data_IF_935205182026
#
_entry.id   IF_935205182026
#
_cell.length_a   1.000
_cell.length_b   1.000
_cell.length_c   1.000
_cell.angle_alpha   90.00
_cell.angle_beta   90.00
_cell.angle_gamma   90.00
#
_symmetry.space_group_name_H-M   'P 1'
#
loop_
_entity.id
_entity.type
_entity.pdbx_description
1 polymer ?
#
# COMPACT_ATOMS: atom_id res chain seq x y z
N UNK A 1 -26.31 -9.48 -60.77
CA UNK A 1 -25.93 -10.82 -61.31
C UNK A 1 -24.42 -10.38 -61.33
N UNK A 2 -23.43 -10.72 -60.33
CA UNK A 2 -22.00 -10.72 -60.89
C UNK A 2 -21.83 -9.14 -61.18
N UNK A 3 -20.64 -8.31 -60.15
CA UNK A 3 -19.29 -8.25 -60.30
C UNK A 3 -18.56 -8.74 -59.13
N UNK A 4 -17.52 -9.49 -59.39
CA UNK A 4 -16.63 -10.24 -58.96
C UNK A 4 -15.24 -8.85 -58.59
N UNK A 5 -14.35 -8.92 -57.31
CA UNK A 5 -12.85 -8.85 -57.52
C UNK A 5 -12.35 -7.90 -56.47
N UNK A 6 -11.35 -8.02 -55.48
CA UNK A 6 -10.40 -9.01 -55.81
C UNK A 6 -9.17 -8.47 -54.51
N UNK A 7 -8.96 -8.94 -53.60
CA UNK A 7 -7.50 -9.17 -53.39
C UNK A 7 -6.80 -7.79 -52.45
N UNK A 8 -5.93 -7.74 -51.54
CA UNK A 8 -4.60 -7.67 -51.26
C UNK A 8 -3.69 -6.67 -50.77
N UNK A 9 -3.31 -5.69 -49.78
CA UNK A 9 -2.17 -5.84 -49.75
C UNK A 9 -1.73 -5.59 -48.04
N UNK A 10 -1.53 -6.25 -47.26
CA UNK A 10 0.25 -6.41 -46.73
C UNK A 10 0.85 -5.41 -47.07
N UNK A 11 1.33 -5.07 -45.41
CA UNK A 11 2.60 -4.88 -45.08
C UNK A 11 3.37 -3.23 -44.77
N UNK A 12 3.27 -2.40 -43.86
CA UNK A 12 4.63 -1.73 -43.81
C UNK A 12 4.48 -1.74 -41.87
N UNK A 13 5.68 -2.56 -41.68
CA UNK A 13 6.46 -2.24 -40.38
C UNK A 13 6.52 -0.39 -40.15
N UNK A 14 6.55 -0.34 -38.78
CA UNK A 14 7.04 1.00 -38.27
C UNK A 14 7.56 0.49 -36.63
N UNK A 15 8.42 -0.27 -35.86
CA UNK A 15 9.43 -0.01 -35.08
C UNK A 15 9.56 1.16 -35.39
N UNK A 16 9.26 2.14 -34.28
CA UNK A 16 10.08 2.61 -34.00
C UNK A 16 10.98 2.05 -32.43
N UNK A 17 12.40 1.50 -33.13
CA UNK A 17 13.51 1.50 -32.21
C UNK A 17 14.12 3.08 -32.23
N UNK A 18 13.96 2.86 -30.72
CA UNK A 18 14.58 4.28 -30.21
C UNK A 18 15.51 2.99 -28.96
N UNK A 19 16.59 3.36 -29.71
CA UNK A 19 18.25 3.40 -29.13
C UNK A 19 18.64 4.37 -28.22
N UNK A 20 18.35 3.78 -27.11
CA UNK A 20 19.56 4.93 -25.99
C UNK A 20 20.55 4.37 -26.06
N UNK A 21 21.69 5.15 -26.33
CA UNK A 21 23.18 5.28 -26.98
C UNK A 21 23.86 4.84 -25.29
N UNK A 22 24.47 3.74 -24.73
CA UNK A 22 25.37 3.16 -24.19
C UNK A 22 26.77 3.60 -24.43
N UNK A 23 26.80 4.74 -24.08
CA UNK A 23 28.53 5.13 -23.65
C UNK A 23 29.11 3.79 -23.47
N UNK A 24 29.89 2.66 -23.92
CA UNK A 24 31.09 2.28 -23.15
C UNK A 24 32.21 3.04 -23.79
N UNK A 25 32.75 3.12 -22.57
CA UNK A 25 34.33 3.63 -22.70
C UNK A 25 34.95 2.64 -21.91
N UNK A 26 35.23 1.72 -23.50
CA UNK A 26 36.94 0.90 -23.65
C UNK A 26 37.84 1.96 -23.68
N UNK A 27 38.83 2.10 -22.60
CA UNK A 27 40.18 2.85 -23.77
C UNK A 27 41.24 1.94 -22.78
N UNK A 28 41.33 0.81 -23.56
CA UNK A 28 42.93 0.29 -23.99
C UNK A 28 44.11 0.02 -22.80
N UNK A 29 44.45 -0.70 -22.48
CA UNK A 29 45.82 -1.39 -22.30
C UNK A 29 46.77 -0.65 -22.91
N UNK A 30 47.53 0.01 -21.90
CA UNK A 30 48.71 -0.30 -22.19
C UNK A 30 49.61 -0.67 -21.23
N UNK A 31 50.79 -1.49 -20.95
CA UNK A 31 51.70 -1.94 -20.25
C UNK A 31 52.73 -1.07 -20.57
N UNK A 32 53.18 -0.65 -19.27
CA UNK A 32 54.26 -0.12 -18.88
C UNK A 32 54.80 -0.67 -17.15
N UNK A 33 55.91 -1.99 -17.34
CA UNK A 33 56.47 -2.18 -16.15
C UNK A 33 57.27 -1.42 -16.01
N UNK A 34 57.15 -0.87 -14.76
CA UNK A 34 58.31 -0.27 -14.08
C UNK A 34 58.63 -0.46 -12.34
N UNK A 35 59.30 -1.47 -12.11
CA UNK A 35 59.64 -2.22 -11.05
C UNK A 35 59.82 -1.04 -10.10
N UNK A 36 59.35 -0.93 -8.82
CA UNK A 36 60.17 -0.57 -8.03
C UNK A 36 59.08 -0.63 -6.35
N UNK A 37 60.33 -1.71 -5.61
CA UNK A 37 59.69 -2.08 -4.62
C UNK A 37 59.50 -1.14 -3.65
N UNK A 38 58.62 -1.22 -2.78
CA UNK A 38 58.23 -0.73 -1.80
C UNK A 38 57.48 -2.04 -0.90
N UNK A 39 58.02 -2.63 -0.25
CA UNK A 39 57.14 -3.76 0.99
C UNK A 39 56.01 -2.78 2.03
N UNK A 40 54.87 -3.02 1.59
CA UNK A 40 53.85 -2.96 2.41
C UNK A 40 53.24 -3.84 3.43
N UNK A 41 53.48 -4.00 4.76
CA UNK A 41 53.04 -5.27 5.74
C UNK A 41 51.76 -5.82 5.28
N UNK A 42 51.32 -6.62 5.31
CA UNK A 42 50.23 -7.83 5.02
C UNK A 42 48.94 -6.76 5.90
N UNK A 43 48.40 -6.10 5.07
CA UNK A 43 46.96 -5.87 5.69
C UNK A 43 46.04 -7.30 5.97
N UNK A 44 45.98 -7.64 7.05
CA UNK A 44 45.47 -8.68 7.83
C UNK A 44 44.32 -8.31 7.30
N UNK A 45 43.10 -8.78 6.28
CA UNK A 45 41.75 -8.96 6.48
C UNK A 45 41.29 -8.86 7.61
N UNK A 46 40.55 -7.62 7.77
CA UNK A 46 39.88 -7.63 9.24
C UNK A 46 38.41 -7.55 8.32
N UNK A 47 38.39 -9.17 8.48
CA UNK A 47 37.10 -9.83 8.55
C UNK A 47 36.14 -9.06 9.17
N UNK A 48 35.16 -8.55 8.64
CA UNK A 48 33.89 -7.13 9.12
C UNK A 48 33.51 -8.08 10.40
N UNK A 49 33.65 -7.91 11.17
CA UNK A 49 32.52 -8.76 12.63
C UNK A 49 31.66 -8.13 12.17
N UNK A 50 30.72 -9.21 11.83
CA UNK A 50 29.34 -9.29 11.25
C UNK A 50 28.70 -8.93 13.05
N UNK A 51 28.17 -7.60 13.06
CA UNK A 51 27.55 -7.73 14.34
C UNK A 51 26.43 -8.73 14.00
N UNK A 52 26.31 -9.68 14.93
CA UNK A 52 24.92 -10.89 15.19
C UNK A 52 23.83 -9.94 15.16
N UNK A 53 22.88 -8.76 14.85
CA UNK A 53 22.08 -8.50 15.39
C UNK A 53 21.14 -9.34 15.31
N UNK A 54 20.81 -10.22 16.63
CA UNK A 54 19.90 -11.04 16.65
C UNK A 54 18.09 -10.44 17.17
N UNK A 55 17.44 -11.19 16.73
CA UNK A 55 16.25 -10.76 16.95
C UNK A 55 15.93 -10.54 18.30
N UNK A 56 16.20 -10.69 19.30
CA UNK A 56 15.89 -11.02 20.51
C UNK A 56 16.27 -9.32 20.92
N UNK A 57 17.77 -8.75 20.51
CA UNK A 57 18.33 -7.69 20.69
C UNK A 57 17.25 -6.53 19.67
N UNK A 58 16.96 -7.12 18.83
CA UNK A 58 16.13 -5.83 17.80
C UNK A 58 14.79 -5.89 18.26
N UNK A 59 13.98 -6.60 18.76
CA UNK A 59 12.49 -6.99 19.31
C UNK A 59 12.97 -6.13 20.82
N UNK A 60 14.20 -5.75 22.12
CA UNK A 60 14.29 -5.28 23.09
C UNK A 60 14.65 -3.65 22.55
N UNK A 61 15.48 -3.75 21.61
CA UNK A 61 16.52 -2.45 21.54
C UNK A 61 15.38 -1.16 20.41
N UNK A 62 15.09 -2.18 19.22
CA UNK A 62 14.49 -1.55 18.17
C UNK A 62 13.27 -1.52 18.24
N UNK A 63 12.16 -1.59 18.95
CA UNK A 63 10.23 -2.18 19.19
C UNK A 63 9.99 -1.17 18.22
N UNK A 64 9.06 -1.20 17.75
CA UNK A 64 8.44 -0.41 16.70
C UNK A 64 7.58 0.65 18.21
N UNK A 65 7.76 2.03 17.32
CA UNK A 65 7.39 2.62 18.40
C UNK A 65 6.07 2.98 18.72
N UNK A 66 4.99 2.34 18.11
CA UNK A 66 3.62 2.59 18.19
C UNK A 66 3.02 1.03 17.92
N UNK A 67 2.44 0.72 19.57
CA UNK A 67 1.48 -0.31 20.05
C UNK A 67 0.07 0.01 19.59
N UNK A 68 -0.64 -0.11 18.45
CA UNK A 68 -1.77 -0.02 18.09
C UNK A 68 -2.74 -0.68 18.44
N UNK A 69 -3.46 0.18 19.53
CA UNK A 69 -4.38 -0.74 20.55
C UNK A 69 -6.02 -0.41 19.36
N UNK A 70 -6.86 -1.61 19.01
CA UNK A 70 -8.05 -1.89 18.63
C UNK A 70 -8.78 -1.35 19.61
N UNK A 71 -10.34 -0.84 19.17
CA UNK A 71 -11.31 -1.53 20.03
C UNK A 71 -11.88 -3.09 20.34
N UNK A 72 -12.18 -3.48 21.71
CA UNK A 72 -13.05 -4.22 22.46
C UNK A 72 -11.54 -5.42 22.05
N UNK A 73 -10.58 -4.71 22.80
CA UNK A 73 -9.56 -5.50 23.37
C UNK A 73 -8.17 -6.44 22.41
N UNK A 74 -8.66 -5.92 21.36
CA UNK A 74 -7.72 -6.18 20.11
C UNK A 74 -6.05 -5.39 19.63
N UNK A 75 -5.25 -5.64 19.14
CA UNK A 75 -3.97 -4.69 18.78
C UNK A 75 -3.12 -5.53 17.85
N UNK A 76 -2.77 -4.25 17.39
CA UNK A 76 -1.59 -4.76 16.51
C UNK A 76 -0.51 -4.62 16.72
N UNK A 77 0.59 -5.70 16.60
CA UNK A 77 1.89 -6.03 17.41
C UNK A 77 3.23 -6.12 16.31
N UNK A 78 4.05 -5.40 16.53
CA UNK A 78 5.12 -5.22 15.65
C UNK A 78 6.15 -6.73 15.89
N UNK A 79 6.76 -7.35 15.18
CA UNK A 79 7.65 -8.11 15.69
C UNK A 79 9.17 -8.46 14.60
N UNK A 80 9.90 -8.54 15.17
CA UNK A 80 11.12 -9.20 14.10
C UNK A 80 11.19 -10.73 14.60
N UNK A 81 10.99 -11.58 13.09
CA UNK A 81 11.48 -12.83 13.42
C UNK A 81 12.33 -13.16 12.27
N UNK A 82 12.18 -14.72 11.73
CA UNK A 82 13.19 -15.46 11.01
C UNK A 82 12.70 -16.63 11.42
N UNK A 83 12.25 -17.37 10.04
CA UNK A 83 11.74 -18.85 9.60
C UNK A 83 12.75 -19.73 10.47
N UNK A 84 14.22 -19.26 9.88
CA UNK A 84 15.07 -20.21 10.42
C UNK A 84 16.67 -19.84 10.33
N UNK A 85 17.60 -20.41 11.13
CA UNK A 85 18.98 -19.34 11.22
C UNK A 85 19.59 -19.30 9.58
N UNK A 86 19.16 -19.69 8.59
CA UNK A 86 19.60 -19.01 7.19
C UNK A 86 18.68 -18.17 6.89
N UNK A 87 17.72 -17.80 7.34
CA UNK A 87 16.63 -17.13 6.22
C UNK A 87 16.86 -15.59 7.03
N UNK A 88 16.44 -14.43 5.91
CA UNK A 88 16.69 -13.40 6.50
C UNK A 88 15.70 -12.49 7.58
N UNK A 89 16.31 -12.12 8.58
CA UNK A 89 15.22 -11.41 9.37
C UNK A 89 14.30 -10.63 8.56
N UNK A 90 13.00 -10.88 9.29
CA UNK A 90 11.74 -9.98 8.82
C UNK A 90 11.23 -9.34 9.76
N UNK A 91 10.23 -8.47 9.78
CA UNK A 91 9.58 -7.78 10.06
C UNK A 91 7.77 -7.94 10.48
N UNK A 92 6.83 -8.21 11.04
CA UNK A 92 6.17 -8.72 10.49
C UNK A 92 4.84 -7.84 11.29
N UNK A 93 2.94 -7.49 10.98
CA UNK A 93 2.53 -6.91 12.56
C UNK A 93 1.17 -7.96 12.78
N UNK A 94 1.06 -8.42 13.61
CA UNK A 94 0.18 -9.46 14.07
C UNK A 94 -1.04 -8.96 14.57
N UNK A 95 -2.37 -9.15 14.47
CA UNK A 95 -3.39 -8.92 15.03
C UNK A 95 -3.44 -10.11 16.20
N UNK A 96 -3.78 -9.08 17.23
CA UNK A 96 -3.62 -9.96 18.71
C UNK A 96 -4.74 -9.57 19.35
N UNK A 97 -5.09 -10.37 20.30
CA UNK A 97 -6.20 -10.21 21.59
C UNK A 97 -5.76 -10.41 22.93
N UNK A 98 -5.14 -9.97 23.73
CA UNK A 98 -4.50 -10.40 24.96
C UNK A 98 -3.02 -11.03 24.62
N UNK A 99 -2.79 -12.50 24.79
CA UNK A 99 -1.66 -12.97 24.44
C UNK A 99 -1.58 -13.75 22.73
N UNK A 100 -3.42 -14.17 22.61
CA UNK A 100 -3.19 -14.72 21.14
C UNK A 100 -2.82 -13.75 19.81
N UNK A 101 -2.10 -14.02 19.22
CA UNK A 101 -1.96 -13.88 17.58
C UNK A 101 -3.42 -14.65 16.92
N UNK A 102 -3.85 -13.89 16.36
CA UNK A 102 -5.25 -14.61 15.35
C UNK A 102 -4.85 -14.31 13.88
N UNK A 103 -3.90 -13.35 13.39
CA UNK A 103 -3.50 -13.13 11.89
C UNK A 103 -1.97 -12.61 11.63
N UNK A 104 -1.03 -12.84 10.68
CA UNK A 104 -0.43 -11.97 10.44
C UNK A 104 -1.12 -11.28 9.31
N UNK A 105 -0.90 -9.87 9.76
CA UNK A 105 -0.98 -9.04 8.47
C UNK A 105 -0.25 -8.39 7.63
N UNK A 106 1.13 -8.40 7.24
CA UNK A 106 2.13 -7.64 6.76
C UNK A 106 2.90 -8.31 7.48
N UNK A 107 3.98 -8.77 6.33
CA UNK A 107 5.48 -9.56 6.66
C UNK A 107 6.59 -8.55 5.43
N UNK A 108 7.22 -8.43 5.82
CA UNK A 108 8.35 -7.28 5.30
C UNK A 108 10.02 -7.56 5.65
N UNK A 109 10.80 -7.58 4.65
CA UNK A 109 12.25 -8.30 4.94
C UNK A 109 12.68 -6.61 6.30
N UNK A 110 13.89 -7.63 6.78
CA UNK A 110 14.28 -6.20 7.68
C UNK A 110 15.02 -4.93 6.98
N UNK A 111 15.33 -4.03 7.49
CA UNK A 111 15.54 -2.70 6.71
C UNK A 111 14.74 -1.86 5.85
N UNK A 112 13.92 -2.54 5.91
CA UNK A 112 12.73 -1.39 5.03
C UNK A 112 12.13 -0.98 5.98
N UNK A 113 11.44 0.61 5.50
CA UNK A 113 10.77 1.71 6.63
C UNK A 113 9.55 1.18 7.54
N UNK A 114 9.40 1.23 8.96
CA UNK A 114 8.16 0.38 8.98
C UNK A 114 6.73 1.08 8.76
N UNK A 115 6.74 2.44 8.07
CA UNK A 115 5.53 2.90 7.43
C UNK A 115 5.27 2.02 6.61
N UNK A 116 5.63 0.64 5.58
CA UNK A 116 5.51 0.33 4.79
C UNK A 116 5.13 -1.11 5.27
N UNK A 117 4.43 -1.13 6.87
CA UNK A 117 3.87 -2.51 7.15
C UNK A 117 2.36 -1.90 7.21
N UNK A 118 2.00 -0.72 7.28
CA UNK A 118 0.62 -0.16 6.96
C UNK A 118 0.39 0.46 7.83
N UNK A 119 -0.88 0.87 8.09
CA UNK A 119 -1.54 1.59 9.31
C UNK A 119 -3.15 1.24 9.27
N UNK A 120 -4.22 1.97 10.21
CA UNK A 120 -5.21 1.35 10.78
C UNK A 120 -5.96 3.06 9.88
N UNK A 121 -6.71 2.43 8.82
CA UNK A 121 -7.76 3.18 8.23
C UNK A 121 -8.95 4.00 8.94
N UNK A 122 -9.29 2.80 9.90
CA UNK A 122 -10.82 2.66 10.28
C UNK A 122 -10.84 1.60 11.72
N UNK A 123 -10.81 1.77 13.11
CA UNK A 123 -11.46 0.60 13.51
C UNK A 123 -12.90 1.00 14.46
N UNK A 124 -13.62 -0.19 13.89
CA UNK A 124 -14.82 -0.59 14.59
C UNK A 124 -15.33 -1.77 15.10
N UNK A 125 -16.44 -1.56 15.80
CA UNK A 125 -17.12 -3.35 17.26
C UNK A 125 -16.22 -4.39 16.65
N UNK A 126 -16.64 -4.54 15.60
CA UNK A 126 -16.36 -6.23 14.87
C UNK A 126 -15.02 -6.01 13.55
N UNK A 127 -14.99 -4.99 13.19
CA UNK A 127 -13.79 -4.89 11.79
C UNK A 127 -12.88 -3.74 12.29
N UNK A 128 -11.67 -4.23 11.36
CA UNK A 128 -11.06 -2.40 11.12
C UNK A 128 -10.46 -2.43 9.65
N UNK A 129 -9.84 -1.41 9.32
CA UNK A 129 -9.54 -0.93 8.02
C UNK A 129 -7.82 -0.86 7.58
N UNK A 130 -7.33 -2.13 7.50
CA UNK A 130 -6.17 -2.45 7.64
C UNK A 130 -5.60 -1.70 6.44
N UNK A 131 -5.03 -0.45 6.46
CA UNK A 131 -4.33 0.48 4.98
C UNK A 131 -2.71 -0.03 4.84
N UNK A 132 -2.41 -0.30 3.15
CA UNK A 132 -0.88 -0.35 3.23
C UNK A 132 -0.81 0.85 1.96
N UNK A 133 -0.10 1.94 2.44
CA UNK A 133 0.53 2.89 1.29
C UNK A 133 1.93 2.57 1.28
N UNK A 134 2.25 2.85 0.48
CA UNK A 134 3.44 2.85 -0.38
C UNK A 134 4.42 4.17 -0.47
N UNK A 135 3.64 5.07 -0.19
CA UNK A 135 4.23 6.53 -0.40
C UNK A 135 3.72 7.03 -2.02
N UNK A 136 4.50 8.08 -2.31
CA UNK A 136 4.90 8.51 -4.22
C UNK A 136 3.11 8.90 -4.37
N UNK A 137 1.79 8.97 -3.43
CA UNK A 137 0.82 9.37 -4.15
C UNK A 137 0.38 8.20 -5.32
N UNK A 138 0.55 7.14 -4.56
CA UNK A 138 -0.27 6.17 -4.27
C UNK A 138 -2.05 5.85 -3.94
N UNK A 139 -2.95 5.44 -4.37
CA UNK A 139 -4.30 5.30 -3.47
C UNK A 139 -3.71 4.32 -2.43
N UNK A 140 -4.55 4.89 -1.77
CA UNK A 140 -4.28 3.79 -0.31
C UNK A 140 -5.01 2.58 0.00
N UNK A 141 -4.07 1.43 -0.70
CA UNK A 141 -5.08 0.04 -0.80
C UNK A 141 -5.56 -0.29 1.13
N UNK A 142 -6.92 -0.76 0.76
CA UNK A 142 -7.25 -1.27 2.28
C UNK A 142 -7.80 -2.62 2.30
N UNK A 143 -7.87 -2.96 3.80
CA UNK A 143 -8.39 -4.90 3.54
C UNK A 143 -9.35 -3.97 4.84
N UNK A 144 -10.49 -4.56 4.49
CA UNK A 144 -11.56 -4.32 5.89
C UNK A 144 -11.19 -5.62 6.51
N UNK A 145 -10.72 -6.09 7.75
CA UNK A 145 -10.54 -7.52 8.02
C UNK A 145 -11.30 -7.16 9.23
N UNK A 146 -12.24 -8.68 10.11
CA UNK A 146 -12.82 -9.25 11.15
C UNK A 146 -11.77 -9.91 12.09
N UNK A 147 -12.37 -8.78 12.96
CA UNK A 147 -10.95 -8.58 14.29
C UNK A 147 -10.93 -10.31 14.91
N UNK A 148 -11.81 -10.83 14.98
CA UNK A 148 -12.26 -12.76 15.39
C UNK A 148 -11.42 -13.28 14.96
N UNK A 149 -11.31 -13.38 13.31
CA UNK A 149 -10.53 -14.32 12.97
C UNK A 149 -9.76 -14.26 11.80
N UNK A 150 -9.03 -12.78 11.45
CA UNK A 150 -8.17 -11.96 10.67
C UNK A 150 -9.01 -12.26 8.62
N UNK A 151 -10.07 -12.43 8.93
CA UNK A 151 -10.65 -12.78 7.67
C UNK A 151 -10.75 -11.75 6.76
N UNK A 152 -10.40 -11.30 5.52
CA UNK A 152 -10.43 -10.17 4.80
C UNK A 152 -11.83 -10.05 4.53
N UNK A 153 -12.93 -8.90 4.63
CA UNK A 153 -14.50 -9.27 4.21
C UNK A 153 -14.35 -8.45 3.20
N UNK A 154 -13.54 -6.98 2.42
CA UNK A 154 -13.47 -5.79 1.71
C UNK A 154 -12.23 -5.34 1.52
N UNK A 155 -12.06 -5.32 0.30
CA UNK A 155 -10.76 -4.51 -0.64
C UNK A 155 -11.45 -3.29 -1.15
N UNK A 156 -10.16 -2.54 -1.61
CA UNK A 156 -10.17 -1.19 -2.23
C UNK A 156 -9.34 -0.29 -1.45
N UNK A 157 -9.59 1.15 -2.88
CA UNK A 157 -9.14 2.05 -1.65
C UNK A 157 -9.41 3.18 -0.81
N UNK A 158 -9.20 3.13 0.17
CA UNK A 158 -10.52 4.24 1.36
C UNK A 158 -9.96 5.24 1.35
N UNK A 159 -11.64 5.87 1.15
CA UNK A 159 -11.70 7.56 1.02
C UNK A 159 -11.49 8.01 2.28
N UNK A 160 -13.00 7.32 3.27
CA UNK A 160 -13.21 7.93 4.35
C UNK A 160 -13.84 6.71 5.16
N UNK A 161 -13.99 7.34 6.47
CA UNK A 161 -14.74 6.58 7.30
C UNK A 161 -15.68 7.18 8.51
N UNK A 162 -16.53 6.57 9.08
CA UNK A 162 -17.84 6.72 10.11
C UNK A 162 -17.99 5.90 11.05
N UNK A 163 -18.06 6.54 12.79
CA UNK A 163 -17.95 5.66 13.13
C UNK A 163 -19.36 5.20 14.11
N UNK A 164 -20.54 6.39 14.42
CA UNK A 164 -21.25 5.65 14.16
C UNK A 164 -22.98 6.47 13.65
N UNK A 165 -22.93 5.96 12.79
CA UNK A 165 -23.36 4.59 12.03
C UNK A 165 -21.70 4.56 11.86
N UNK A 166 -21.27 2.57 12.03
CA UNK A 166 -19.97 2.03 11.46
C UNK A 166 -20.27 2.30 9.36
N UNK A 167 -19.50 3.39 8.98
CA UNK A 167 -19.69 3.02 7.86
C UNK A 167 -17.98 3.50 6.67
N UNK A 168 -18.20 2.85 5.72
CA UNK A 168 -16.08 2.75 5.30
C UNK A 168 -16.94 3.56 3.93
N UNK A 169 -16.31 4.85 3.60
CA UNK A 169 -16.26 4.88 2.44
C UNK A 169 -15.22 4.34 1.47
N UNK A 170 -15.06 4.34 0.52
CA UNK A 170 -14.04 3.31 -0.57
C UNK A 170 -14.38 3.37 -2.11
N UNK A 171 -13.08 3.62 -2.77
CA UNK A 171 -13.31 3.25 -4.43
C UNK A 171 -13.00 2.19 -4.53
N UNK A 172 -13.89 1.51 -5.36
CA UNK A 172 -13.96 0.18 -5.87
C UNK A 172 -13.20 -0.01 -7.00
N UNK A 173 -11.78 -0.27 -7.25
CA UNK A 173 -11.20 0.17 -7.93
C UNK A 173 -10.97 1.12 -8.57
N UNK A 174 -10.81 1.86 -10.01
CA UNK A 174 -10.42 3.42 -10.24
C UNK A 174 -11.49 3.96 -10.76
N UNK A 175 -12.85 3.22 -10.91
CA UNK A 175 -14.19 3.72 -11.44
C UNK A 175 -15.65 4.11 -10.62
N UNK A 176 -15.60 4.00 -9.93
CA UNK A 176 -16.95 3.68 -8.68
C UNK A 176 -16.30 4.18 -7.03
N UNK A 177 -16.89 5.05 -6.69
CA UNK A 177 -17.42 5.42 -4.94
C UNK A 177 -18.03 5.08 -4.63
N UNK A 178 -18.01 3.93 -3.87
CA UNK A 178 -18.75 3.08 -2.88
C UNK A 178 -18.98 3.65 -1.32
N UNK A 179 -19.85 3.03 -0.89
CA UNK A 179 -19.89 3.49 0.45
C UNK A 179 -20.46 2.06 1.33
N UNK A 180 -19.90 1.57 2.04
CA UNK A 180 -20.12 0.40 2.85
C UNK A 180 -20.98 0.55 3.76
N UNK A 181 -22.07 0.22 4.09
CA UNK A 181 -22.34 -0.04 5.44
C UNK A 181 -22.11 -1.16 6.44
N UNK A 182 -21.17 -0.92 7.56
CA UNK A 182 -20.86 -2.18 8.25
C UNK A 182 -21.90 -3.05 8.93
N UNK A 183 -22.87 -2.42 9.82
CA UNK A 183 -23.89 -2.71 9.95
C UNK A 183 -24.81 -3.70 9.26
N UNK A 184 -25.26 -2.75 8.17
CA UNK A 184 -25.78 -4.17 7.04
C UNK A 184 -25.35 -4.53 6.29
N UNK A 185 -23.91 -4.99 5.88
CA UNK A 185 -23.06 -5.19 5.00
C UNK A 185 -23.67 -5.32 3.62
N UNK A 186 -23.65 -4.22 3.59
CA UNK A 186 -24.46 -3.51 1.75
C UNK A 186 -23.57 -2.38 1.44
N UNK A 187 -23.11 -2.73 0.25
CA UNK A 187 -22.75 -1.39 -0.83
C UNK A 187 -24.02 -0.78 -0.83
N UNK A 188 -23.69 0.65 -1.03
CA UNK A 188 -24.44 1.91 -1.94
C UNK A 188 -23.43 2.37 -2.46
N UNK A 189 -23.81 2.35 -4.02
CA UNK A 189 -23.22 3.09 -5.10
C UNK A 189 -23.36 4.71 -4.87
N UNK A 190 -22.48 5.50 -5.27
CA UNK A 190 -22.24 6.87 -4.86
C UNK A 190 -21.77 7.46 -6.10
N UNK A 191 -21.25 7.39 -6.94
CA UNK A 191 -20.51 8.33 -8.00
C UNK A 191 -19.94 7.19 -8.98
N UNK A 192 -19.52 7.22 -10.24
CA UNK A 192 -18.90 6.87 -11.20
C UNK A 192 -17.87 7.88 -11.57
N UNK A 193 -16.94 7.89 -11.00
CA UNK A 193 -15.74 8.79 -11.21
C UNK A 193 -15.08 9.15 -12.88
N UNK A 194 -15.28 8.40 -13.57
CA UNK A 194 -14.72 8.28 -14.84
C UNK A 194 -16.25 9.24 -15.62
N UNK A 195 -16.89 9.53 -14.82
CA UNK A 195 -18.56 10.56 -15.30
C UNK A 195 -19.00 11.61 -14.53
N UNK A 196 -18.11 11.53 -13.33
CA UNK A 196 -18.35 12.71 -12.29
C UNK A 196 -18.28 13.88 -12.56
N UNK A 197 -19.11 14.96 -12.83
CA UNK A 197 -19.09 16.37 -13.17
C UNK A 197 -18.41 17.08 -11.46
N UNK A 198 -18.52 16.64 -10.78
CA UNK A 198 -18.44 16.81 -9.15
C UNK A 198 -16.70 16.47 -8.93
N UNK A 199 -16.30 15.38 -9.30
CA UNK A 199 -15.24 14.58 -8.36
C UNK A 199 -13.93 14.58 -9.73
N UNK A 200 -13.13 15.58 -9.87
CA UNK A 200 -12.39 15.74 -11.02
C UNK A 200 -11.20 15.29 -10.41
N UNK A 201 -10.68 14.54 -9.64
CA UNK A 201 -9.32 13.79 -9.25
C UNK A 201 -9.06 12.38 -9.05
N UNK A 202 -7.77 12.45 -9.33
CA UNK A 202 -7.15 11.12 -8.87
C UNK A 202 -7.93 10.48 -8.01
N UNK A 203 -7.66 9.22 -7.94
CA UNK A 203 -8.16 8.09 -6.78
C UNK A 203 -7.36 8.41 -5.82
N UNK A 204 -6.59 8.23 -5.61
CA UNK A 204 -5.39 8.68 -4.41
C UNK A 204 -5.48 10.00 -4.17
N UNK A 205 -6.15 11.09 -4.84
CA UNK A 205 -6.58 11.97 -3.78
C UNK A 205 -8.18 12.53 -3.39
N UNK A 206 -8.59 11.08 -3.69
CA UNK A 206 -10.12 10.97 -3.25
C UNK A 206 -10.12 11.23 -1.65
N UNK A 207 -9.20 10.91 -0.62
CA UNK A 207 -9.45 11.03 1.02
C UNK A 207 -8.94 12.03 1.29
N UNK A 208 -8.48 13.13 0.29
CA UNK A 208 -8.41 14.65 0.44
C UNK A 208 -9.69 15.70 0.33
N UNK A 209 -10.48 15.27 -0.92
CA UNK A 209 -11.68 15.49 -1.16
C UNK A 209 -13.17 15.07 -1.39
N UNK A 210 -12.99 14.03 -0.80
CA UNK A 210 -13.94 13.28 -0.38
C UNK A 210 -14.38 13.04 1.19
N UNK A 211 -15.71 13.44 1.75
CA UNK A 211 -15.57 13.30 3.53
C UNK A 211 -16.77 12.71 3.58
N UNK A 212 -17.06 11.68 4.91
CA UNK A 212 -18.64 11.94 5.42
C UNK A 212 -18.60 12.92 6.32
N UNK A 213 -19.52 13.40 6.10
CA UNK A 213 -19.61 14.95 6.82
C UNK A 213 -20.62 14.46 7.55
N UNK A 214 -21.71 13.80 7.86
CA UNK A 214 -22.10 13.55 8.92
C UNK A 214 -23.00 11.85 8.36
N UNK A 215 -23.38 11.61 9.54
CA UNK A 215 -24.43 10.30 9.23
C UNK A 215 -25.51 10.05 10.09
N UNK A 216 -26.54 9.02 9.63
CA UNK A 216 -27.86 9.19 10.56
C UNK A 216 -27.72 7.44 10.25
N UNK A 217 -28.95 7.50 10.94
CA UNK A 217 -29.70 5.60 10.67
C UNK A 217 -30.14 5.49 9.57
N UNK A 218 -31.02 6.98 8.88
CA UNK A 218 -31.34 6.74 6.92
C UNK A 218 -30.91 7.52 5.97
N UNK A 219 -29.90 7.99 6.82
CA UNK A 219 -29.15 9.04 5.31
C UNK A 219 -27.63 8.97 5.82
N UNK A 220 -26.68 9.97 4.93
CA UNK A 220 -25.38 10.14 5.10
C UNK A 220 -25.26 10.96 4.05
N UNK A 221 -24.39 12.38 4.55
CA UNK A 221 -24.01 13.74 3.65
C UNK A 221 -22.78 13.24 3.25
N UNK A 222 -22.15 13.49 2.09
CA UNK A 222 -21.11 13.01 1.84
C UNK A 222 -20.72 14.58 1.38
N UNK A 223 -19.70 15.04 1.73
CA UNK A 223 -19.06 16.49 0.93
C UNK A 223 -17.74 16.24 -0.24
N UNK A 224 -18.23 16.83 -0.81
CA UNK A 224 -16.73 16.76 -2.25
C UNK A 224 -16.33 18.32 -2.33
N UNK A 225 -15.36 18.83 -2.09
CA UNK A 225 -14.49 19.38 -2.17
C UNK A 225 -13.79 19.58 -3.96
N UNK A 226 -14.46 20.29 -4.59
CA UNK A 226 -13.59 20.37 -6.30
C UNK A 226 -12.29 21.15 -6.17
N UNK A 227 -11.51 21.07 -7.53
CA UNK A 227 -10.19 21.68 -7.29
C UNK A 227 -10.30 23.45 -7.51
N UNK A 228 -11.21 23.86 -7.44
CA UNK A 228 -11.72 25.19 -7.15
C UNK A 228 -12.15 25.61 -5.41
N UNK A 229 -11.72 24.64 -4.66
CA UNK A 229 -12.11 24.98 -3.19
C UNK A 229 -13.81 24.79 -2.91
N UNK A 230 -14.78 24.72 -4.18
CA UNK A 230 -16.13 24.78 -4.03
C UNK A 230 -16.52 23.49 -3.30
N UNK A 231 -16.99 23.76 -2.28
CA UNK A 231 -17.79 22.79 -1.81
C UNK A 231 -19.11 22.44 -1.33
N UNK A 232 -19.81 21.22 -1.85
CA UNK A 232 -20.51 20.86 -2.52
C UNK A 232 -20.94 19.46 -1.57
N UNK A 233 -22.23 19.34 -0.36
CA UNK A 233 -22.76 18.24 0.08
C UNK A 233 -23.91 17.39 -0.83
N UNK A 234 -24.02 16.38 -0.77
CA UNK A 234 -24.82 15.29 -1.06
C UNK A 234 -25.59 14.95 -0.40
N UNK A 235 -26.57 14.16 -0.35
CA UNK A 235 -27.47 13.34 0.67
C UNK A 235 -27.71 12.12 -0.12
N UNK A 236 -26.96 11.02 0.46
CA UNK A 236 -27.46 9.78 -0.19
C UNK A 236 -28.13 9.00 1.17
N UNK A 237 -28.88 7.84 0.55
CA UNK A 237 -29.56 6.65 1.94
C UNK A 237 -29.08 5.75 1.85
N UNK A 238 -29.04 5.34 3.47
CA UNK A 238 -28.32 4.46 3.74
C UNK A 238 -28.68 2.76 3.66
#
# INVERSE_FOLDING_TARGET
MKTKALLFSIFLLLFFSCQEKIKSNEKKATNIITAKNNSQPDKKKATPERDTTTIEYLNKYNPYDYETKLSNGYSLEFKYFQEDKNSPIEMCLNLKRGDKTIDTLNIMGYGAPHKNLGYIGADYNKYFAFVNSFGSGNPHDFKLIEKQNGKTIKSGFIVDSFKNPELLLYAKGYDSLMLYDIEKKKDNFIENLNQSKVIDCMVSELNQVVKIKKATKKYVFIEIENHENKVTTRKYNR
#
